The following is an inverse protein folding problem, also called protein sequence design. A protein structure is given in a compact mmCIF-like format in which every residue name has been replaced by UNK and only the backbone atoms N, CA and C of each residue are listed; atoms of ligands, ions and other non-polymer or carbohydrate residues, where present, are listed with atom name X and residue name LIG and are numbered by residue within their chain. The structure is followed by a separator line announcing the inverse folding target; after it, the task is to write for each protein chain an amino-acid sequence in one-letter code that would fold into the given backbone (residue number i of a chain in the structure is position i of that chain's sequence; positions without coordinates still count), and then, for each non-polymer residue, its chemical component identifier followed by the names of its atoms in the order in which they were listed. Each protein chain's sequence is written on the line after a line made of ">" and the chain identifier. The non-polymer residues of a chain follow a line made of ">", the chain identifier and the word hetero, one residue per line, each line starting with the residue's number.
data_IF_209463667467
#
_entry.id   IF_209463667467
#
_cell.length_a   1.000
_cell.length_b   1.000
_cell.length_c   1.000
_cell.angle_alpha   90.00
_cell.angle_beta   90.00
_cell.angle_gamma   90.00
#
_symmetry.space_group_name_H-M   'P 1'
#
loop_
_entity.id
_entity.type
_entity.pdbx_description
1 polymer ?
#
# COMPACT_ATOMS: atom_id res chain seq x y z
N UNK A 1 11.29 7.38 66.44
CA UNK A 1 10.86 6.27 66.28
C UNK A 1 9.57 6.75 64.71
N UNK A 2 10.57 6.51 63.52
CA UNK A 2 9.35 5.99 62.75
C UNK A 2 8.05 5.34 62.60
N UNK A 3 7.05 5.53 61.86
CA UNK A 3 6.27 5.40 60.53
C UNK A 3 5.03 5.32 60.93
N UNK A 4 3.99 5.60 59.45
CA UNK A 4 3.69 5.60 58.36
C UNK A 4 2.96 6.84 58.12
N UNK A 5 3.06 6.93 56.67
CA UNK A 5 1.68 8.15 55.86
C UNK A 5 1.26 6.54 55.21
N UNK A 6 -0.09 6.06 54.87
CA UNK A 6 -0.76 5.30 54.56
C UNK A 6 -0.97 6.62 53.20
N UNK A 7 -0.02 6.40 51.74
CA UNK A 7 -0.94 7.19 50.42
C UNK A 7 -1.35 5.87 49.70
N UNK A 8 -2.63 5.91 49.59
CA UNK A 8 -2.94 5.26 48.96
C UNK A 8 -3.03 5.93 47.66
N UNK A 9 -2.02 4.62 46.47
CA UNK A 9 -1.96 5.74 44.99
C UNK A 9 -3.20 4.81 44.29
N UNK A 10 -4.35 5.05 43.63
CA UNK A 10 -4.79 4.39 42.64
C UNK A 10 -4.30 4.79 41.37
N UNK A 11 -3.65 3.61 41.02
CA UNK A 11 -3.65 3.30 39.25
C UNK A 11 -4.91 3.56 38.31
N UNK A 12 -5.08 3.95 37.64
CA UNK A 12 -5.83 4.38 36.25
C UNK A 12 -5.55 3.63 35.35
N UNK A 13 -5.68 2.40 35.47
CA UNK A 13 -4.90 1.48 34.26
C UNK A 13 -5.99 2.02 33.29
N UNK A 14 -5.51 3.23 32.02
CA UNK A 14 -6.21 3.75 30.50
C UNK A 14 -6.15 2.64 30.11
N UNK A 15 -6.88 1.60 29.49
CA UNK A 15 -7.17 0.60 28.40
C UNK A 15 -6.97 1.73 27.70
N UNK A 16 -5.96 1.76 26.34
CA UNK A 16 -5.65 1.97 25.71
C UNK A 16 -6.71 1.10 24.62
N UNK A 17 -7.68 1.68 24.05
CA UNK A 17 -8.20 0.32 23.13
C UNK A 17 -7.66 0.88 21.72
N UNK A 18 -6.64 0.23 21.22
CA UNK A 18 -6.16 0.54 20.16
C UNK A 18 -7.47 -0.23 19.03
N UNK A 19 -7.71 1.10 18.08
CA UNK A 19 -9.05 1.04 16.99
C UNK A 19 -7.88 1.12 16.64
N UNK A 20 -7.70 -0.53 15.72
CA UNK A 20 -7.14 -1.34 14.40
C UNK A 20 -8.70 -1.04 13.35
N UNK A 21 -8.53 -0.77 12.49
CA UNK A 21 -9.76 -0.51 11.39
C UNK A 21 -10.06 -2.09 10.94
N UNK A 22 -11.67 -1.80 10.35
CA UNK A 22 -12.19 -3.04 10.35
C UNK A 22 -11.74 -3.75 9.06
N UNK A 23 -10.39 -3.50 8.45
CA UNK A 23 -10.00 -3.72 7.34
C UNK A 23 -9.02 -4.99 7.60
N UNK A 24 -8.66 -5.24 9.42
CA UNK A 24 -7.69 -6.53 9.65
C UNK A 24 -8.82 -7.42 9.49
N UNK A 25 -9.85 -7.50 8.93
CA UNK A 25 -9.99 -9.21 8.69
C UNK A 25 -9.76 -9.52 7.00
N UNK A 26 -8.82 -9.55 6.86
CA UNK A 26 -8.42 -11.21 5.82
C UNK A 26 -9.61 -10.68 4.51
N UNK A 27 -8.80 -9.30 3.68
CA UNK A 27 -8.32 -9.47 2.10
C UNK A 27 -7.20 -8.80 1.54
N UNK A 28 -6.41 -9.54 1.34
CA UNK A 28 -5.08 -9.24 0.95
C UNK A 28 -5.32 -8.73 -0.82
N UNK A 29 -6.68 -8.45 -0.67
CA UNK A 29 -7.46 -8.26 -2.53
C UNK A 29 -7.91 -7.40 -2.50
N UNK A 30 -7.65 -6.37 -2.70
CA UNK A 30 -8.95 -5.20 -2.78
C UNK A 30 -9.30 -4.75 -4.35
N UNK A 31 -10.79 -4.30 -4.64
CA UNK A 31 -11.07 -3.79 -5.94
C UNK A 31 -10.59 -2.50 -5.97
N UNK A 32 -10.28 -1.77 -7.16
CA UNK A 32 -9.91 -0.66 -7.84
C UNK A 32 -10.47 0.67 -7.59
N UNK A 33 -12.56 0.37 -7.29
CA UNK A 33 -12.44 1.41 -6.80
C UNK A 33 -12.70 1.52 -5.05
N UNK A 34 -12.58 0.24 -4.15
CA UNK A 34 -12.14 0.81 -2.87
C UNK A 34 -11.05 1.48 -3.02
N UNK A 35 -10.04 0.41 -3.77
CA UNK A 35 -8.29 1.74 -3.23
C UNK A 35 -8.68 2.70 -4.00
N UNK A 36 -9.10 3.25 -4.79
CA UNK A 36 -9.47 4.70 -5.19
C UNK A 36 -9.61 5.68 -4.04
N UNK A 37 -11.31 5.29 -3.36
CA UNK A 37 -11.43 5.84 -1.94
C UNK A 37 -10.63 5.96 -1.24
N UNK A 38 -9.94 4.35 -0.66
CA UNK A 38 -9.10 4.82 0.00
C UNK A 38 -7.70 5.74 -0.08
N UNK A 39 -7.38 5.98 -1.30
CA UNK A 39 -6.04 6.80 -2.10
C UNK A 39 -6.97 8.54 -1.56
N UNK A 40 -7.80 8.58 -2.19
CA UNK A 40 -8.66 10.26 -2.10
C UNK A 40 -8.73 10.69 -0.30
N UNK A 41 -9.17 9.28 0.47
CA UNK A 41 -9.45 9.56 1.65
C UNK A 41 -7.74 9.24 2.92
N UNK A 42 -6.48 9.65 2.17
CA UNK A 42 -5.48 9.51 2.71
C UNK A 42 -5.21 7.62 3.35
N UNK A 43 -5.98 6.87 3.18
CA UNK A 43 -6.15 5.82 4.01
C UNK A 43 -4.94 4.65 3.99
N UNK A 44 -4.95 4.76 2.47
CA UNK A 44 -3.81 4.01 1.60
C UNK A 44 -2.60 4.32 0.94
N UNK A 45 -1.48 3.55 0.20
CA UNK A 45 -0.70 4.25 -0.04
C UNK A 45 -1.13 3.12 -1.57
N UNK A 46 -0.32 3.25 -2.72
CA UNK A 46 -0.21 2.48 -4.08
C UNK A 46 0.92 2.75 -4.41
N UNK A 47 1.73 1.51 -4.92
CA UNK A 47 2.39 1.36 -5.57
C UNK A 47 2.42 0.50 -7.08
N UNK A 48 2.95 1.18 -7.49
CA UNK A 48 2.84 0.52 -9.18
C UNK A 48 4.27 0.04 -9.89
N UNK A 49 4.39 -1.79 -9.49
CA UNK A 49 5.24 -2.30 -9.74
C UNK A 49 5.70 -2.50 -11.05
N UNK A 50 5.05 -2.18 -12.07
CA UNK A 50 5.45 -1.84 -13.75
C UNK A 50 7.05 -1.38 -13.75
N UNK A 51 6.94 -2.36 -15.05
CA UNK A 51 8.72 -1.43 -15.89
C UNK A 51 8.47 -0.03 -16.43
N UNK A 52 9.06 0.51 -16.31
CA UNK A 52 9.59 1.85 -16.58
C UNK A 52 8.84 2.48 -18.24
N UNK A 53 8.56 1.17 -19.16
CA UNK A 53 8.19 1.38 -20.43
C UNK A 53 6.88 1.41 -20.38
N UNK A 54 6.13 0.72 -19.61
CA UNK A 54 4.41 0.25 -19.03
C UNK A 54 3.90 1.76 -18.70
N UNK A 55 5.30 2.59 -18.09
CA UNK A 55 4.36 3.86 -17.76
C UNK A 55 4.35 4.51 -18.43
N UNK A 56 5.24 4.83 -19.54
CA UNK A 56 5.43 5.40 -20.90
C UNK A 56 4.49 5.55 -21.57
N UNK A 57 4.23 3.89 -21.72
CA UNK A 57 3.19 3.63 -22.59
C UNK A 57 1.60 3.79 -22.18
N UNK A 58 1.28 4.06 -20.99
CA UNK A 58 -0.29 4.18 -20.28
C UNK A 58 -0.44 4.97 -19.23
N UNK A 59 0.95 5.62 -18.80
CA UNK A 59 1.06 6.53 -17.43
C UNK A 59 1.00 5.88 -16.71
N UNK A 60 0.80 6.32 -15.28
CA UNK A 60 1.26 5.82 -14.00
C UNK A 60 -0.37 6.52 -13.25
N UNK A 61 -1.22 5.22 -12.49
CA UNK A 61 -2.44 5.60 -11.77
C UNK A 61 -1.99 6.95 -10.97
N UNK A 62 -2.95 8.06 -10.85
CA UNK A 62 -2.38 9.30 -10.17
C UNK A 62 -2.42 8.99 -8.94
N UNK A 63 -1.32 9.52 -8.37
CA UNK A 63 -1.27 8.97 -7.24
C UNK A 63 0.17 7.83 -6.18
N UNK A 64 0.38 7.18 -7.48
CA UNK A 64 1.11 5.62 -7.28
C UNK A 64 2.49 6.16 -6.94
N UNK A 65 2.89 5.29 -6.27
CA UNK A 65 5.04 5.27 -6.30
C UNK A 65 5.58 4.17 -7.29
N UNK A 66 5.98 4.90 -8.51
CA UNK A 66 6.60 4.20 -9.24
C UNK A 66 7.47 3.52 -8.87
N UNK A 67 7.80 2.19 -8.71
CA UNK A 67 8.87 1.24 -8.01
C UNK A 67 8.77 -0.20 -8.97
N UNK A 68 9.68 -0.17 -10.12
CA UNK A 68 9.91 -1.18 -10.99
C UNK A 68 10.33 -2.78 -10.48
N UNK A 69 9.52 -3.61 -10.70
CA UNK A 69 9.91 -4.41 -9.93
C UNK A 69 10.87 -5.25 -10.15
N UNK A 70 11.54 -5.28 -11.59
CA UNK A 70 12.86 -5.55 -11.99
C UNK A 70 14.45 -5.34 -11.15
N UNK A 71 14.15 -4.00 -10.76
CA UNK A 71 14.95 -3.25 -10.14
C UNK A 71 16.00 -3.60 -8.94
N UNK A 72 17.24 -4.15 -8.98
CA UNK A 72 17.68 -4.77 -8.15
C UNK A 72 17.22 -4.92 -6.52
N UNK A 73 16.88 -3.41 -6.48
CA UNK A 73 16.60 -2.93 -5.21
C UNK A 73 15.27 -3.09 -4.90
N UNK A 74 14.39 -3.85 -5.47
CA UNK A 74 12.89 -3.34 -5.49
C UNK A 74 12.47 -4.14 -4.11
N UNK A 75 12.98 -5.39 -3.38
CA UNK A 75 12.03 -5.51 -1.92
C UNK A 75 12.40 -4.40 -1.34
N UNK A 76 13.60 -3.73 -1.20
CA UNK A 76 14.33 -3.13 -0.02
C UNK A 76 13.08 -1.51 -0.26
N UNK A 77 13.22 -1.13 -1.49
CA UNK A 77 12.29 0.13 -1.96
C UNK A 77 10.63 -0.39 -1.37
N UNK A 78 10.45 -1.74 -1.57
CA UNK A 78 8.67 -1.86 -1.01
C UNK A 78 8.61 -1.89 0.30
N UNK A 79 9.80 -2.00 1.02
CA UNK A 79 9.91 -2.11 2.63
C UNK A 79 9.69 -0.63 3.00
N UNK A 80 10.23 0.15 1.93
CA UNK A 80 10.49 1.58 2.47
C UNK A 80 9.20 2.15 2.20
N UNK A 81 8.78 1.78 0.98
CA UNK A 81 7.21 2.40 0.92
C UNK A 81 6.33 1.87 2.02
N UNK A 82 6.54 0.98 2.53
CA UNK A 82 5.55 0.38 4.05
C UNK A 82 6.01 1.29 5.04
N UNK A 83 7.13 1.64 5.08
CA UNK A 83 7.45 2.28 6.13
C UNK A 83 6.92 3.91 6.36
N UNK A 84 7.12 4.29 5.05
CA UNK A 84 6.63 5.85 4.49
C UNK A 84 5.07 5.91 4.53
N UNK A 85 4.41 4.69 4.80
CA UNK A 85 3.05 4.47 4.40
C UNK A 85 2.42 4.71 5.68
N UNK A 86 3.62 4.33 6.94
CA UNK A 86 2.99 4.62 8.50
C UNK A 86 1.96 4.58 8.75
N UNK A 87 1.86 2.98 8.44
CA UNK A 87 0.72 1.80 9.29
C UNK A 87 -0.63 1.86 8.06
N UNK A 88 -0.54 2.67 7.07
CA UNK A 88 -1.34 2.48 5.88
C UNK A 88 -1.10 1.13 4.99
N UNK A 89 -2.25 0.10 4.45
CA UNK A 89 -1.91 -0.16 3.79
C UNK A 89 -1.07 -0.20 2.08
N UNK A 90 -0.32 -0.58 1.70
CA UNK A 90 0.73 -0.59 0.85
C UNK A 90 -0.02 -1.49 -0.24
N UNK A 91 -1.33 -0.62 -1.36
CA UNK A 91 -1.52 -1.66 -2.42
C UNK A 91 -0.89 -1.44 -3.87
N UNK A 92 -0.48 -2.86 -4.04
CA UNK A 92 0.30 -3.02 -5.22
C UNK A 92 -0.47 -2.94 -6.58
N UNK A 93 -0.11 -2.01 -7.50
CA UNK A 93 -1.13 -2.52 -8.65
C UNK A 93 0.12 -3.30 -9.86
N UNK A 94 0.09 -3.53 -10.84
CA UNK A 94 0.78 -3.85 -12.25
C UNK A 94 -0.06 -4.21 -13.80
N UNK A 95 0.42 -5.04 -14.49
CA UNK A 95 -0.08 -4.47 -15.99
C UNK A 95 -1.73 -4.99 -15.12
N UNK A 96 -2.03 -6.40 -15.42
CA UNK A 96 -3.21 -7.19 -15.03
C UNK A 96 -3.37 -8.33 -13.99
N UNK A 97 -2.49 -7.86 -12.48
CA UNK A 97 -2.93 -8.34 -11.64
C UNK A 97 -1.93 -9.57 -11.86
N UNK A 98 -0.83 -10.42 -12.23
CA UNK A 98 0.15 -11.13 -12.16
C UNK A 98 1.25 -11.32 -11.53
N UNK A 99 1.89 -10.20 -11.68
CA UNK A 99 2.85 -9.54 -10.84
C UNK A 99 2.87 -9.19 -9.26
N UNK A 100 1.91 -8.71 -8.68
CA UNK A 100 0.94 -8.07 -8.10
C UNK A 100 1.07 -8.99 -6.99
N UNK A 101 -0.05 -10.64 -7.49
CA UNK A 101 -0.42 -11.35 -6.85
C UNK A 101 1.27 -12.08 -6.52
N UNK A 102 1.96 -12.19 -7.73
CA UNK A 102 3.19 -13.11 -7.33
C UNK A 102 4.03 -12.50 -5.92
N UNK A 103 4.13 -11.17 -5.85
CA UNK A 103 4.56 -10.49 -4.84
C UNK A 103 3.91 -10.76 -3.43
N UNK A 104 2.51 -10.89 -3.81
CA UNK A 104 1.94 -11.31 -2.46
C UNK A 104 2.05 -12.29 -1.93
N UNK A 105 2.28 -13.27 -2.68
CA UNK A 105 2.81 -14.32 -2.66
C UNK A 105 3.77 -14.64 -1.89
N UNK A 106 5.03 -14.00 -2.12
CA UNK A 106 6.31 -13.91 -1.51
C UNK A 106 6.19 -13.13 -0.20
N UNK A 107 5.48 -12.14 0.05
CA UNK A 107 5.17 -11.28 1.23
C UNK A 107 4.46 -12.32 2.59
N UNK A 108 3.44 -12.85 2.01
CA UNK A 108 2.98 -13.77 2.85
C UNK A 108 3.88 -14.87 3.12
N UNK A 109 4.51 -15.61 2.15
CA UNK A 109 6.08 -16.83 2.70
C UNK A 109 6.96 -16.00 3.46
N UNK A 110 7.02 -14.61 3.74
CA UNK A 110 7.71 -14.18 4.43
C UNK A 110 7.18 -13.28 5.75
N UNK A 111 5.73 -13.72 6.24
CA UNK A 111 5.15 -13.31 6.78
C UNK A 111 4.84 -11.79 7.41
N UNK A 112 5.68 -11.01 5.81
CA UNK A 112 5.25 -9.71 5.81
C UNK A 112 3.64 -9.20 5.64
N UNK A 113 3.12 -8.30 6.67
CA UNK A 113 2.02 -7.78 6.65
C UNK A 113 1.88 -5.74 6.44
N UNK A 114 0.71 -5.78 5.78
CA UNK A 114 0.79 -4.14 5.51
C UNK A 114 0.48 -3.80 4.06
N UNK A 115 0.55 -4.70 3.11
CA UNK A 115 0.37 -4.90 1.99
C UNK A 115 -0.91 -5.43 0.91
N UNK A 116 -1.37 -4.92 0.57
CA UNK A 116 -3.07 -5.20 -0.28
C UNK A 116 -2.60 -5.60 -1.73
N UNK A 117 -3.24 -6.37 -2.57
CA UNK A 117 -3.23 -6.68 -4.04
C UNK A 117 -4.39 -5.94 -4.41
N UNK A 118 -4.38 -4.67 -5.76
CA UNK A 118 -5.20 -3.84 -6.36
C UNK A 118 -5.69 -4.83 -7.81
N UNK A 119 -6.46 -5.27 -7.47
CA UNK A 119 -7.46 -6.22 -8.56
C UNK A 119 -7.72 -6.12 -9.76
N UNK A 120 -6.95 -6.75 -10.56
CA UNK A 120 -7.45 -6.14 -12.24
C UNK A 120 -6.52 -5.48 -12.65
N UNK A 121 -5.28 -4.93 -11.60
CA UNK A 121 -4.21 -4.05 -12.16
C UNK A 121 -4.47 -2.55 -13.31
N UNK A 122 -3.58 -2.05 -13.99
CA UNK A 122 -3.73 -1.30 -15.10
C UNK A 122 -4.76 -1.04 -16.16
N UNK A 123 -4.42 -2.45 -16.27
CA UNK A 123 -5.08 -2.59 -18.28
C UNK A 123 -6.24 -3.80 -18.23
N UNK A 124 -6.59 -4.55 -16.84
CA UNK A 124 -7.37 -5.67 -16.77
C UNK A 124 -7.27 -6.91 -16.95
N UNK A 125 -7.81 -7.82 -16.79
CA UNK A 125 -7.77 -9.28 -17.59
C UNK A 125 -9.53 -9.95 -18.01
N UNK A 126 -8.97 -10.56 -18.85
CA UNK A 126 -10.97 -11.19 -19.32
C UNK A 126 -11.79 -11.33 -18.38
N UNK A 127 -12.92 -10.24 -18.42
CA UNK A 127 -14.22 -10.22 -17.69
C UNK A 127 -13.88 -9.69 -16.08
N UNK A 128 -12.37 -8.80 -15.87
CA UNK A 128 -12.17 -8.17 -14.68
C UNK A 128 -11.54 -6.52 -15.17
N UNK A 129 -12.41 -5.81 -15.25
CA UNK A 129 -12.04 -4.65 -15.67
C UNK A 129 -10.80 -3.37 -15.17
N UNK A 130 -9.91 -3.29 -15.62
CA UNK A 130 -8.48 -2.13 -14.98
C UNK A 130 -8.59 -0.94 -14.52
N UNK A 131 -7.37 -0.19 -14.11
CA UNK A 131 -7.93 0.86 -13.92
C UNK A 131 -7.92 1.87 -14.66
N UNK A 132 -7.66 1.82 -16.25
CA UNK A 132 -7.73 2.58 -17.06
C UNK A 132 -9.30 2.62 -17.94
N UNK A 133 -9.62 0.97 -17.78
CA UNK A 133 -11.13 0.76 -18.27
C UNK A 133 -11.64 0.94 -17.08
N UNK A 134 -11.78 0.95 -16.29
CA UNK A 134 -12.62 2.30 -14.73
C UNK A 134 -12.64 3.47 -14.93
N UNK A 135 -11.97 3.78 -16.06
CA UNK A 135 -11.66 5.77 -16.01
C UNK A 135 -10.99 5.87 -14.81
N UNK A 136 -10.64 5.13 -13.93
CA UNK A 136 -9.98 5.81 -12.86
C UNK A 136 -8.66 7.09 -13.27
N UNK A 137 -8.00 8.01 -12.54
CA UNK A 137 -6.98 9.13 -12.92
C UNK A 137 -5.59 8.45 -13.28
N UNK A 138 -4.91 8.72 -14.15
CA UNK A 138 -3.81 8.34 -14.14
C UNK A 138 -3.15 9.78 -15.00
N UNK A 139 -1.50 9.60 -14.26
CA UNK A 139 -0.72 10.64 -14.46
C UNK A 139 0.43 10.56 -15.85
N UNK A 140 1.03 11.20 -16.03
CA UNK A 140 2.33 10.67 -16.87
C UNK A 140 3.26 10.53 -16.26
N UNK A 141 4.50 9.47 -16.50
CA UNK A 141 5.45 9.03 -15.80
C UNK A 141 6.77 9.73 -15.29
N UNK A 142 6.74 11.19 -16.06
CA UNK A 142 7.45 12.21 -15.78
C UNK A 142 6.70 12.69 -14.61
N UNK A 143 5.24 12.94 -14.28
CA UNK A 143 4.57 13.56 -13.04
C UNK A 143 4.80 12.64 -11.95
N UNK A 144 4.44 11.60 -11.79
CA UNK A 144 4.48 10.29 -11.28
C UNK A 144 5.98 10.10 -10.42
N UNK A 145 7.31 10.38 -11.04
CA UNK A 145 8.45 10.04 -10.45
C UNK A 145 8.64 11.26 -9.95
N UNK A 146 8.26 12.29 -10.62
CA UNK A 146 8.73 13.86 -9.58
C UNK A 146 7.90 13.99 -8.51
N UNK A 147 6.70 12.97 -8.05
CA UNK A 147 6.48 13.20 -6.95
C UNK A 147 6.52 11.99 -6.19
N UNK A 148 7.59 11.19 -6.56
CA UNK A 148 7.99 10.18 -5.77
C UNK A 148 9.04 9.91 -4.55
N UNK A 149 8.73 9.71 -3.64
CA UNK A 149 9.88 10.04 -2.58
C UNK A 149 11.36 9.86 -2.31
N UNK A 150 12.38 10.41 -1.89
CA UNK A 150 13.35 10.16 -2.31
C UNK A 150 14.16 9.19 -2.12
N UNK A 151 13.41 8.72 -0.95
CA UNK A 151 14.10 7.26 -0.17
C UNK A 151 13.27 5.93 -1.13
N UNK A 152 12.32 6.12 -2.52
CA UNK A 152 11.88 5.15 -2.53
C UNK A 152 12.93 5.00 -4.07
N UNK A 153 13.66 5.96 -4.27
CA UNK A 153 13.78 6.51 -5.85
C UNK A 153 15.42 5.35 -6.31
#
# INVERSE_FOLDING_TARGET
>A
MLTRRDTLSIFASSVVFAYAPAWAETHDMWSLEVLHDALNRDLARLVDIRRPDEWTETGVAKGAWPIDMTHPRFGERLFAARDLAKGRPVALICRTGHRSGFVMGKLREANATGFVDAVGGMLGAPGLPGWIEQGLPTVSKETALSNLPKELA
#
